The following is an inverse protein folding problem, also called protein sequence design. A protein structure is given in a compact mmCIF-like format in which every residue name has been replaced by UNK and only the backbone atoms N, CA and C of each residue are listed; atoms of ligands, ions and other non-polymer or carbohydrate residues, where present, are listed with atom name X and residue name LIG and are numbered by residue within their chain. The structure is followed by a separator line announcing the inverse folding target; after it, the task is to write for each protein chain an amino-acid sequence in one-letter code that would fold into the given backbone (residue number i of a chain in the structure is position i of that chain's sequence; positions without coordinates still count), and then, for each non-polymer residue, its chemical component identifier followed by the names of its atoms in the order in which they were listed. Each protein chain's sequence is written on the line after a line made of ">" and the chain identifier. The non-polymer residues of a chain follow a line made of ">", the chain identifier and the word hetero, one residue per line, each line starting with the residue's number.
data_IF_097226331071
#
_entry.id   IF_097226331071
#
_cell.length_a   1.000
_cell.length_b   1.000
_cell.length_c   1.000
_cell.angle_alpha   90.00
_cell.angle_beta   90.00
_cell.angle_gamma   90.00
#
_symmetry.space_group_name_H-M   'P 1'
#
loop_
_entity.id
_entity.type
_entity.pdbx_description
1 polymer ?
#
# COMPACT_ATOMS: atom_id res chain seq x y z
N UNK A 1 8.79 -24.88 -27.09
CA UNK A 1 7.66 -23.49 -27.97
C UNK A 1 6.74 -23.02 -27.13
N UNK A 2 7.17 -21.59 -26.91
CA UNK A 2 6.62 -20.91 -25.37
C UNK A 2 6.18 -19.36 -26.52
N UNK A 3 4.75 -19.59 -26.93
CA UNK A 3 4.31 -18.39 -27.56
C UNK A 3 4.36 -17.26 -26.62
N UNK A 4 5.39 -16.32 -26.39
CA UNK A 4 5.07 -15.12 -25.99
C UNK A 4 4.11 -14.00 -26.82
N UNK A 5 2.92 -13.77 -26.04
CA UNK A 5 2.10 -13.01 -26.91
C UNK A 5 2.33 -11.80 -25.93
N UNK A 6 3.04 -11.08 -26.88
CA UNK A 6 3.04 -9.41 -27.10
C UNK A 6 2.02 -8.90 -27.46
N UNK A 7 1.11 -8.10 -25.88
CA UNK A 7 -0.08 -7.22 -25.74
C UNK A 7 0.40 -5.88 -25.97
N UNK A 8 0.73 -5.47 -27.22
CA UNK A 8 0.45 -4.08 -27.64
C UNK A 8 -0.63 -3.48 -27.40
N UNK A 9 -1.33 -3.12 -26.55
CA UNK A 9 -2.51 -2.39 -26.69
C UNK A 9 -2.30 -1.06 -27.44
N UNK A 10 -2.43 -1.18 -28.82
CA UNK A 10 -2.98 0.25 -29.70
C UNK A 10 -3.88 1.09 -29.65
N UNK A 11 -4.56 1.73 -28.69
CA UNK A 11 -5.51 2.74 -29.08
C UNK A 11 -5.28 3.63 -29.52
N UNK A 12 -5.49 4.03 -30.86
CA UNK A 12 -5.35 5.14 -31.84
C UNK A 12 -6.72 5.89 -31.64
N UNK A 13 -6.55 6.70 -30.18
CA UNK A 13 -7.50 7.95 -29.82
C UNK A 13 -6.42 9.12 -29.53
N UNK A 14 -6.65 10.11 -30.67
CA UNK A 14 -6.94 11.58 -30.65
C UNK A 14 -5.03 11.90 -30.04
N UNK A 15 -3.75 12.13 -30.83
CA UNK A 15 -2.55 13.34 -30.62
C UNK A 15 -2.56 14.13 -29.66
N UNK A 16 -2.81 13.84 -28.22
CA UNK A 16 -2.42 14.90 -27.02
C UNK A 16 -1.39 14.01 -26.58
N UNK A 17 -0.09 14.25 -26.38
CA UNK A 17 1.01 13.71 -26.07
C UNK A 17 0.86 12.90 -24.94
N UNK A 18 0.68 11.69 -24.54
CA UNK A 18 0.56 10.88 -24.02
C UNK A 18 2.42 10.91 -22.96
N UNK A 19 1.82 11.20 -21.93
CA UNK A 19 3.39 11.25 -20.87
C UNK A 19 4.19 9.67 -21.39
N UNK A 20 5.13 10.40 -21.47
CA UNK A 20 6.66 9.16 -22.09
C UNK A 20 6.89 8.51 -20.68
N UNK A 21 6.54 8.94 -19.18
CA UNK A 21 7.17 8.45 -18.16
C UNK A 21 5.87 6.76 -17.94
N UNK A 22 7.40 5.93 -18.61
CA UNK A 22 6.94 4.28 -18.44
C UNK A 22 7.53 3.92 -17.17
N UNK A 23 8.03 4.80 -16.28
CA UNK A 23 8.92 4.11 -15.26
C UNK A 23 10.42 2.92 -15.27
N UNK A 24 10.75 3.26 -16.27
CA UNK A 24 12.26 3.21 -16.82
C UNK A 24 13.03 3.62 -16.95
N UNK A 25 13.77 4.07 -16.77
CA UNK A 25 15.04 5.49 -17.18
C UNK A 25 15.86 5.31 -18.60
N UNK A 26 16.08 6.31 -19.04
CA UNK A 26 16.46 6.15 -20.13
C UNK A 26 17.56 5.21 -20.50
N UNK A 27 18.37 4.92 -21.51
CA UNK A 27 19.53 4.14 -21.57
C UNK A 27 20.48 4.98 -22.75
N UNK A 28 19.72 5.92 -23.17
CA UNK A 28 20.39 6.83 -24.09
C UNK A 28 20.40 8.67 -23.65
N UNK A 29 20.93 9.30 -24.29
CA UNK A 29 20.99 10.37 -24.67
C UNK A 29 19.94 11.42 -25.02
N UNK A 30 19.51 10.99 -25.45
CA UNK A 30 18.33 11.44 -26.25
C UNK A 30 16.89 11.50 -25.94
N UNK A 31 16.89 9.94 -25.09
CA UNK A 31 15.49 9.86 -24.10
C UNK A 31 15.72 10.50 -22.75
N UNK A 32 16.80 11.54 -22.69
CA UNK A 32 17.47 11.70 -21.17
C UNK A 32 16.87 13.19 -21.73
N UNK A 33 17.32 13.94 -22.85
CA UNK A 33 17.03 15.01 -23.66
C UNK A 33 15.52 14.98 -23.43
N UNK A 34 14.82 14.39 -24.03
CA UNK A 34 13.10 14.18 -24.37
C UNK A 34 12.29 13.88 -22.80
N UNK A 35 13.11 13.71 -21.74
CA UNK A 35 12.29 13.35 -20.64
C UNK A 35 12.19 14.82 -19.35
N UNK A 36 13.51 15.74 -19.83
CA UNK A 36 13.75 16.64 -19.21
C UNK A 36 13.11 17.73 -20.05
N UNK A 37 12.93 17.62 -21.38
CA UNK A 37 11.90 18.53 -22.54
C UNK A 37 10.50 18.89 -21.71
N UNK A 38 9.81 17.17 -21.42
CA UNK A 38 8.60 16.47 -20.95
C UNK A 38 8.13 17.36 -19.74
N UNK A 39 9.35 16.87 -18.88
CA UNK A 39 9.07 17.50 -16.92
C UNK A 39 9.08 18.99 -17.40
N UNK A 40 10.03 19.59 -18.10
CA UNK A 40 9.71 21.00 -18.18
C UNK A 40 8.54 22.11 -18.45
N UNK A 41 7.36 21.00 -19.47
CA UNK A 41 6.47 21.59 -19.83
C UNK A 41 5.35 21.48 -19.01
N UNK A 42 5.46 19.45 -18.08
CA UNK A 42 4.18 18.71 -17.99
C UNK A 42 3.33 19.66 -16.25
N UNK A 43 4.29 20.68 -15.63
CA UNK A 43 3.88 21.26 -14.83
C UNK A 43 2.82 22.51 -15.39
N UNK A 44 3.09 22.78 -16.03
CA UNK A 44 1.72 24.09 -16.84
C UNK A 44 0.83 23.21 -17.85
N UNK A 45 0.76 22.23 -18.29
CA UNK A 45 -0.23 21.12 -18.97
C UNK A 45 -1.23 20.68 -17.87
N UNK A 46 0.00 20.62 -16.64
CA UNK A 46 -1.34 19.85 -15.50
C UNK A 46 -2.49 21.44 -15.15
N UNK A 47 -1.39 22.07 -15.02
CA UNK A 47 -1.93 23.57 -14.58
C UNK A 47 -3.35 23.94 -15.72
N UNK A 48 -3.06 24.06 -16.72
CA UNK A 48 -3.96 24.38 -17.74
C UNK A 48 -5.41 23.44 -17.45
N UNK A 49 -4.74 21.99 -17.59
CA UNK A 49 -6.23 20.92 -17.22
C UNK A 49 -6.70 20.93 -16.28
N UNK A 50 -6.23 20.97 -15.07
CA UNK A 50 -6.70 21.83 -13.74
C UNK A 50 -7.77 23.16 -13.53
N UNK A 51 -7.61 23.51 -14.47
CA UNK A 51 -8.26 25.27 -14.64
C UNK A 51 -9.73 24.81 -15.59
N UNK A 52 -9.07 24.04 -16.81
CA UNK A 52 -10.05 24.46 -17.88
C UNK A 52 -10.68 22.39 -18.21
N UNK A 53 -10.47 21.63 -17.62
CA UNK A 53 -10.80 20.31 -17.47
C UNK A 53 -12.16 20.13 -17.17
N UNK A 54 -13.58 19.49 -17.54
CA UNK A 54 -14.51 18.92 -16.50
C UNK A 54 -14.37 17.75 -15.91
N UNK A 55 -13.71 16.90 -17.20
CA UNK A 55 -13.57 15.50 -17.06
C UNK A 55 -13.57 14.97 -15.34
N UNK A 56 -14.67 14.15 -15.34
CA UNK A 56 -14.38 13.36 -13.76
C UNK A 56 -12.82 12.69 -13.56
N UNK A 57 -12.35 12.86 -12.30
CA UNK A 57 -11.34 11.75 -12.23
C UNK A 57 -11.74 10.28 -11.69
N UNK A 58 -12.85 10.13 -11.41
CA UNK A 58 -13.08 8.67 -11.11
C UNK A 58 -13.95 8.22 -12.37
N UNK A 59 -14.01 6.77 -11.88
CA UNK A 59 -15.21 6.44 -13.50
C UNK A 59 -15.51 4.96 -12.56
N UNK A 60 -15.36 4.18 -14.01
CA UNK A 60 -15.62 2.48 -13.57
C UNK A 60 -14.92 1.44 -13.37
N UNK A 61 -13.63 1.94 -12.56
CA UNK A 61 -12.42 1.05 -12.58
C UNK A 61 -13.04 0.49 -11.24
N UNK A 62 -12.60 -0.54 -10.65
CA UNK A 62 -12.62 -1.99 -10.50
C UNK A 62 -12.08 -1.62 -8.34
N UNK A 63 -11.21 -0.45 -8.78
CA UNK A 63 -10.60 -0.85 -7.07
C UNK A 63 -10.64 0.74 -6.81
N UNK A 64 -10.67 1.28 -5.46
CA UNK A 64 -10.85 2.75 -5.05
C UNK A 64 -8.75 3.00 -4.70
N UNK A 65 -8.53 4.55 -5.33
CA UNK A 65 -7.38 4.99 -4.75
C UNK A 65 -7.42 5.95 -3.63
N UNK A 66 -6.14 5.39 -2.91
CA UNK A 66 -6.50 5.93 -2.17
C UNK A 66 -4.51 7.03 -1.47
N UNK A 67 -4.49 8.17 -1.02
CA UNK A 67 -3.17 8.60 -1.07
C UNK A 67 -3.28 9.90 0.52
N UNK A 68 -2.06 10.44 0.60
CA UNK A 68 -2.11 11.12 1.85
C UNK A 68 -1.19 11.87 1.43
N UNK A 69 -1.59 13.43 1.96
CA UNK A 69 -0.35 14.84 1.84
C UNK A 69 -0.49 15.47 2.77
N UNK A 70 1.18 15.96 3.43
CA UNK A 70 1.23 17.16 4.74
C UNK A 70 2.02 18.40 3.92
N UNK A 71 1.75 19.13 5.16
CA UNK A 71 2.39 20.74 5.53
C UNK A 71 2.68 21.18 3.61
N UNK A 72 3.55 21.40 3.43
CA UNK A 72 4.00 21.99 2.07
C UNK A 72 3.62 21.39 0.44
N UNK A 73 3.40 19.76 0.96
CA UNK A 73 2.99 18.42 -0.43
C UNK A 73 1.87 19.03 -1.07
N UNK A 74 0.98 19.26 0.34
CA UNK A 74 -0.69 19.74 0.15
C UNK A 74 -0.74 20.76 -1.23
N UNK A 75 -0.01 21.87 -1.25
CA UNK A 75 -0.06 22.35 -2.05
C UNK A 75 0.19 22.04 -3.68
N UNK A 76 0.94 20.82 -3.22
CA UNK A 76 1.28 20.23 -5.03
C UNK A 76 1.00 18.88 -5.25
N UNK A 77 0.10 17.95 -4.00
CA UNK A 77 -0.48 17.05 -4.54
C UNK A 77 -1.77 16.87 -5.80
N UNK A 78 -2.15 17.85 -5.40
CA UNK A 78 -2.86 18.54 -7.18
C UNK A 78 -2.37 17.52 -8.45
N UNK A 79 -1.40 18.08 -8.49
CA UNK A 79 -0.29 17.46 -9.92
C UNK A 79 -0.56 15.88 -9.82
N UNK A 80 -0.01 14.94 -8.68
CA UNK A 80 -0.39 13.90 -8.64
C UNK A 80 -1.57 13.13 -9.02
N UNK A 81 -2.50 13.92 -8.28
CA UNK A 81 -4.29 13.37 -8.55
C UNK A 81 -4.75 13.83 -10.42
N UNK A 82 -4.28 14.93 -10.60
CA UNK A 82 -4.60 14.97 -11.80
C UNK A 82 -3.67 14.05 -12.96
N UNK A 83 -2.51 13.79 -12.90
CA UNK A 83 -1.96 12.47 -13.27
C UNK A 83 -2.52 11.28 -13.26
N UNK A 84 -3.31 11.00 -12.43
CA UNK A 84 -4.69 9.56 -11.83
C UNK A 84 -5.17 9.98 -12.52
N UNK A 85 -6.50 11.00 -12.92
CA UNK A 85 -7.00 11.21 -12.95
C UNK A 85 -7.25 11.42 -14.74
N UNK A 86 -5.91 11.58 -15.22
CA UNK A 86 -6.03 11.12 -16.70
C UNK A 86 -5.67 9.82 -17.13
N UNK A 87 -5.47 9.01 -16.31
CA UNK A 87 -5.39 7.65 -16.76
C UNK A 87 -6.52 7.01 -17.53
N UNK A 88 -6.30 5.98 -18.22
CA UNK A 88 -6.71 5.01 -19.64
C UNK A 88 -7.82 4.27 -18.50
N UNK A 89 -7.61 4.02 -17.12
CA UNK A 89 -8.11 3.73 -16.60
C UNK A 89 -8.76 4.21 -15.49
N UNK A 90 -9.64 5.51 -14.90
CA UNK A 90 -9.79 6.07 -13.52
C UNK A 90 -10.52 5.17 -12.45
N UNK A 91 -10.24 5.53 -11.27
CA UNK A 91 -10.52 4.59 -10.03
C UNK A 91 -11.87 4.70 -9.71
N UNK A 92 -12.36 3.88 -9.19
CA UNK A 92 -13.82 3.89 -8.27
C UNK A 92 -14.39 5.19 -7.94
N UNK A 93 -13.35 5.39 -6.63
CA UNK A 93 -13.23 6.43 -5.82
C UNK A 93 -11.68 7.22 -5.87
N UNK A 94 -10.95 8.54 -5.58
CA UNK A 94 -9.96 9.03 -5.50
C UNK A 94 -10.09 9.47 -4.14
N UNK A 95 -9.43 9.28 -3.00
CA UNK A 95 -9.61 9.46 -1.73
C UNK A 95 -8.43 10.30 -1.29
N UNK A 96 -8.14 11.21 -0.69
CA UNK A 96 -6.86 12.82 -0.58
C UNK A 96 -6.85 12.53 1.27
N UNK A 97 -6.27 11.78 1.95
CA UNK A 97 -6.18 11.90 3.60
C UNK A 97 -5.44 13.05 4.12
N UNK A 98 -5.70 13.93 4.63
CA UNK A 98 -5.26 14.78 5.12
C UNK A 98 -5.35 14.83 6.83
N UNK A 99 -4.33 15.24 7.17
CA UNK A 99 -3.86 15.36 9.33
C UNK A 99 -3.95 17.20 9.21
N UNK A 100 -3.93 17.86 8.61
CA UNK A 100 -4.07 19.07 8.48
C UNK A 100 -5.56 19.83 8.15
N UNK A 101 -6.06 20.11 9.23
CA UNK A 101 -7.44 20.47 9.89
C UNK A 101 -7.82 21.95 8.69
N UNK A 102 -7.04 22.79 8.74
CA UNK A 102 -7.32 24.13 8.33
C UNK A 102 -7.31 23.67 6.42
N UNK A 103 -6.03 22.84 6.47
CA UNK A 103 -6.37 22.37 4.50
C UNK A 103 -7.37 21.54 4.11
N UNK A 104 -7.69 20.90 5.40
CA UNK A 104 -9.05 19.74 4.78
C UNK A 104 -10.37 21.04 4.85
N UNK A 105 -10.57 22.04 5.24
CA UNK A 105 -11.55 22.89 5.77
C UNK A 105 -11.93 23.93 4.44
N UNK A 106 -10.45 24.07 4.06
CA UNK A 106 -9.85 25.23 3.20
C UNK A 106 -8.72 24.80 2.36
N UNK A 107 -9.06 23.84 1.41
CA UNK A 107 -8.23 23.08 0.51
C UNK A 107 -7.99 24.31 -0.77
N UNK A 108 -6.57 24.40 -1.06
CA UNK A 108 -6.13 24.71 -2.28
C UNK A 108 -7.18 24.94 -3.51
N UNK A 109 -7.28 26.10 -3.73
CA UNK A 109 -8.22 26.19 -5.91
C UNK A 109 -7.92 24.80 -6.41
N UNK A 110 -6.55 24.19 -6.66
CA UNK A 110 -6.47 23.41 -7.17
C UNK A 110 -6.96 22.37 -6.48
N UNK A 111 -7.08 22.05 -5.36
CA UNK A 111 -7.87 20.71 -4.70
C UNK A 111 -9.19 21.06 -4.95
N UNK A 112 -10.10 22.13 -4.57
CA UNK A 112 -11.40 22.15 -5.13
C UNK A 112 -12.05 21.90 -6.61
N UNK A 113 -10.94 22.51 -7.49
CA UNK A 113 -11.37 22.09 -8.53
C UNK A 113 -11.10 20.68 -9.36
N UNK A 114 -9.81 20.07 -8.52
CA UNK A 114 -10.34 18.46 -8.36
C UNK A 114 -11.81 17.80 -7.68
N UNK A 115 -11.96 18.19 -6.21
CA UNK A 115 -13.22 17.86 -5.97
C UNK A 115 -14.49 18.08 -6.76
N UNK A 116 -14.56 19.34 -7.23
CA UNK A 116 -15.62 18.96 -8.18
C UNK A 116 -15.46 17.91 -9.73
N UNK A 117 -14.70 17.75 -9.35
CA UNK A 117 -14.27 16.61 -11.01
C UNK A 117 -14.54 15.07 -10.18
N UNK A 118 -14.57 14.90 -8.49
CA UNK A 118 -14.79 13.76 -8.31
C UNK A 118 -14.03 13.28 -7.23
N UNK A 119 -12.69 13.95 -7.05
CA UNK A 119 -11.75 14.10 -5.77
C UNK A 119 -13.03 13.72 -4.15
N UNK A 120 -12.19 12.91 -3.58
CA UNK A 120 -12.57 12.89 -2.43
C UNK A 120 -11.52 13.39 -1.25
N UNK A 121 -11.91 14.29 -0.15
CA UNK A 121 -10.75 14.91 0.65
C UNK A 121 -11.47 14.59 2.22
N UNK A 122 -10.48 13.93 2.91
CA UNK A 122 -11.45 13.57 3.99
C UNK A 122 -9.98 13.58 5.04
N UNK A 123 -10.58 13.91 6.22
CA UNK A 123 -10.00 14.36 7.40
C UNK A 123 -9.38 12.95 8.52
N UNK A 124 -7.98 12.95 8.81
CA UNK A 124 -7.34 11.85 9.25
C UNK A 124 -6.56 12.45 10.64
N UNK A 125 -6.43 11.24 11.80
CA UNK A 125 -5.32 11.32 12.70
C UNK A 125 -4.17 11.49 11.75
N UNK A 126 -3.29 12.42 12.30
CA UNK A 126 -1.41 11.81 11.76
C UNK A 126 -1.11 10.71 12.05
N UNK A 127 -0.99 9.69 11.63
CA UNK A 127 -0.72 8.68 11.47
C UNK A 127 0.34 7.98 10.58
N UNK A 128 0.93 8.95 10.28
CA UNK A 128 2.58 9.62 9.32
C UNK A 128 2.36 8.62 7.96
N UNK A 129 3.51 7.75 7.63
CA UNK A 129 3.03 7.26 6.22
C UNK A 129 1.89 6.04 6.42
N UNK A 130 1.29 5.87 7.79
CA UNK A 130 0.15 4.89 7.52
C UNK A 130 -1.45 5.37 7.12
N UNK A 131 -1.47 6.78 7.16
CA UNK A 131 -2.50 7.36 6.50
C UNK A 131 -2.83 6.88 4.92
N UNK A 132 -1.90 5.89 4.20
CA UNK A 132 -2.36 6.19 2.96
C UNK A 132 -3.59 4.92 3.03
N UNK A 133 -3.48 4.15 4.09
CA UNK A 133 -4.09 2.58 4.01
C UNK A 133 -5.47 3.05 5.53
N UNK A 134 -4.38 2.96 6.26
CA UNK A 134 -5.17 2.99 7.71
C UNK A 134 -6.63 3.32 7.58
N UNK A 135 -6.61 5.01 7.33
CA UNK A 135 -8.48 5.58 7.69
C UNK A 135 -9.13 4.60 6.74
N UNK A 136 -8.65 4.21 5.53
CA UNK A 136 -9.54 3.79 4.71
C UNK A 136 -9.80 2.39 5.10
N UNK A 137 -9.54 1.44 5.86
CA UNK A 137 -9.45 0.08 6.34
C UNK A 137 -10.74 0.33 7.65
N UNK A 138 -10.74 1.42 7.96
CA UNK A 138 -11.62 1.79 9.11
C UNK A 138 -12.95 2.32 8.87
N UNK A 139 -13.00 3.43 7.70
CA UNK A 139 -14.04 4.25 7.02
C UNK A 139 -14.54 3.61 5.88
N UNK A 140 -13.34 3.03 5.64
CA UNK A 140 -14.51 2.58 4.14
C UNK A 140 -14.95 1.24 3.66
N UNK A 141 -13.56 0.67 4.28
CA UNK A 141 -13.87 -0.92 3.98
C UNK A 141 -15.07 -1.29 4.54
N UNK A 142 -15.61 -1.40 5.59
CA UNK A 142 -17.30 -1.75 6.35
C UNK A 142 -17.81 -1.37 5.36
N UNK A 143 -18.31 -0.66 4.94
CA UNK A 143 -19.20 -0.04 3.87
C UNK A 143 -18.76 -1.04 2.33
N UNK A 144 -17.49 -0.95 1.69
CA UNK A 144 -17.17 -1.37 0.97
C UNK A 144 -15.84 -3.34 0.83
N UNK A 145 -16.77 -4.07 1.80
CA UNK A 145 -15.78 -4.95 2.07
C UNK A 145 -15.16 -5.85 1.46
N UNK A 146 -15.42 -5.83 -0.40
CA UNK A 146 -14.81 -6.35 -1.22
C UNK A 146 -14.18 -5.98 -2.11
N UNK A 147 -13.76 -4.59 -1.99
CA UNK A 147 -13.16 -3.46 -2.59
C UNK A 147 -11.68 -3.30 -2.58
N UNK A 148 -11.05 -4.08 -3.80
CA UNK A 148 -9.58 -3.51 -3.63
C UNK A 148 -8.86 -2.16 -3.48
N UNK A 149 -8.01 -1.90 -2.83
CA UNK A 149 -7.85 -0.54 -2.23
C UNK A 149 -6.22 -0.92 -3.04
N UNK A 150 -5.84 0.65 -4.01
CA UNK A 150 -4.21 0.94 -4.33
C UNK A 150 -4.03 1.91 -3.41
N UNK A 151 -3.04 2.18 -3.16
CA UNK A 151 -2.35 3.29 -2.74
C UNK A 151 -1.45 3.93 -3.80
N UNK A 152 -1.35 5.62 -3.44
CA UNK A 152 -0.40 6.34 -4.38
C UNK A 152 -0.03 7.25 -2.94
N UNK A 153 1.32 7.49 -3.80
CA UNK A 153 2.39 8.74 -3.31
C UNK A 153 1.65 10.32 -4.00
N UNK A 154 1.94 11.03 -3.05
CA UNK A 154 1.71 12.22 -3.53
C UNK A 154 2.39 13.53 -4.33
N UNK A 155 3.68 13.26 -4.61
CA UNK A 155 5.00 13.71 -5.41
C UNK A 155 5.45 12.37 -6.32
N UNK A 156 4.50 11.79 -7.01
CA UNK A 156 4.82 11.02 -7.94
C UNK A 156 3.95 11.63 -9.64
N UNK A 157 3.84 11.92 -11.03
CA UNK A 157 3.40 11.44 -12.07
C UNK A 157 3.10 10.06 -12.29
N UNK A 158 2.15 9.79 -12.29
CA UNK A 158 1.66 8.40 -12.72
C UNK A 158 1.28 8.54 -14.48
N UNK A 159 1.91 7.52 -14.90
CA UNK A 159 1.62 7.46 -16.67
C UNK A 159 0.29 7.51 -16.51
N UNK A 160 0.03 7.52 -17.94
CA UNK A 160 -1.92 7.21 -18.11
C UNK A 160 -2.10 5.66 -18.12
N UNK A 161 -1.02 4.77 -18.24
CA UNK A 161 -1.65 3.38 -18.23
C UNK A 161 -1.47 2.83 -16.36
N UNK A 162 -1.17 3.37 -15.92
CA UNK A 162 -0.22 3.21 -14.22
C UNK A 162 -1.45 2.17 -13.61
N UNK A 163 -2.82 2.76 -13.20
CA UNK A 163 -4.01 2.02 -12.68
C UNK A 163 -4.38 0.95 -13.87
N UNK A 164 -4.57 0.85 -14.87
CA UNK A 164 -4.53 -0.21 -16.04
C UNK A 164 -3.65 -1.52 -15.56
N UNK A 165 -2.75 -0.64 -15.47
CA UNK A 165 -1.47 -1.95 -15.86
C UNK A 165 -1.59 -2.59 -14.39
N UNK A 166 -1.76 -1.80 -13.12
CA UNK A 166 -1.86 -2.73 -11.63
C UNK A 166 -2.84 -3.84 -11.53
N UNK A 167 -4.00 -3.35 -12.40
CA UNK A 167 -4.92 -3.49 -12.11
C UNK A 167 -5.19 -5.01 -12.91
N UNK A 168 -4.70 -5.15 -13.99
CA UNK A 168 -4.75 -6.32 -15.29
C UNK A 168 -3.36 -7.33 -14.42
N UNK A 169 -2.17 -6.59 -14.14
CA UNK A 169 -1.47 -7.43 -13.12
C UNK A 169 -2.37 -7.99 -11.69
N UNK A 170 -3.14 -7.69 -10.96
CA UNK A 170 -3.77 -8.09 -10.10
C UNK A 170 -4.78 -8.96 -9.51
N UNK A 171 -4.15 -10.01 -8.74
CA UNK A 171 -4.86 -11.37 -8.39
C UNK A 171 -5.81 -11.29 -7.35
N UNK A 172 -6.72 -11.69 -7.26
CA UNK A 172 -7.93 -12.06 -5.77
C UNK A 172 -6.61 -12.55 -4.83
N UNK A 173 -6.75 -12.38 -3.38
CA UNK A 173 -5.75 -12.81 -2.57
C UNK A 173 -4.04 -12.53 -2.36
N UNK A 174 -3.78 -11.72 -3.50
CA UNK A 174 -1.96 -11.21 -3.74
C UNK A 174 -2.21 -10.06 -3.49
N UNK A 175 -1.25 -9.19 -3.09
CA UNK A 175 -0.78 -7.50 -3.05
C UNK A 175 -0.05 -7.72 -4.32
N UNK A 176 -0.29 -6.67 -5.16
CA UNK A 176 0.50 -6.70 -6.34
C UNK A 176 1.30 -5.14 -6.27
N UNK A 177 2.16 -5.24 -6.80
CA UNK A 177 3.08 -3.91 -6.50
C UNK A 177 3.84 -3.80 -7.69
N UNK A 178 4.19 -2.05 -7.96
CA UNK A 178 4.84 -2.04 -9.16
C UNK A 178 6.32 -1.80 -9.06
N UNK A 179 6.91 -1.99 -7.29
CA UNK A 179 8.28 -1.92 -7.10
C UNK A 179 8.79 -3.00 -5.62
N UNK A 180 9.44 -4.17 -6.01
CA UNK A 180 9.91 -4.55 -4.97
C UNK A 180 11.49 -5.36 -4.75
N UNK A 181 11.46 -5.29 -3.46
CA UNK A 181 13.09 -6.11 -3.25
C UNK A 181 12.48 -7.78 -3.01
N UNK A 182 13.60 -8.72 -3.15
CA UNK A 182 13.37 -10.12 -2.54
C UNK A 182 13.94 -10.00 -1.23
N UNK A 183 13.26 -10.04 -0.14
CA UNK A 183 13.78 -9.91 1.14
C UNK A 183 14.40 -11.28 1.65
N UNK A 184 15.39 -11.30 2.16
CA UNK A 184 16.60 -12.51 2.61
C UNK A 184 16.48 -12.09 4.20
N UNK A 185 17.23 -12.97 4.36
CA UNK A 185 17.80 -13.08 6.35
C UNK A 185 18.54 -11.82 6.36
N UNK A 186 19.15 -11.48 5.45
CA UNK A 186 20.21 -10.33 5.60
C UNK A 186 19.40 -8.64 5.70
N UNK A 187 20.48 -7.83 6.50
CA UNK A 187 19.79 -6.43 6.18
C UNK A 187 19.22 -6.08 5.19
N UNK A 188 18.03 -5.05 5.35
CA UNK A 188 17.36 -4.66 4.35
C UNK A 188 18.05 -4.23 2.99
N UNK A 189 18.81 -3.25 3.58
CA UNK A 189 19.78 -2.66 2.22
C UNK A 189 20.23 -4.06 1.19
N UNK A 190 20.93 -5.23 1.61
CA UNK A 190 21.22 -6.20 0.40
C UNK A 190 20.43 -6.94 -0.29
N UNK A 191 19.26 -6.73 0.10
CA UNK A 191 17.86 -7.22 -0.66
C UNK A 191 18.06 -6.66 -2.05
N UNK A 192 18.14 -7.85 -3.50
CA UNK A 192 18.13 -7.60 -4.68
C UNK A 192 16.43 -6.87 -4.30
N UNK A 193 16.65 -5.84 -5.89
CA UNK A 193 15.27 -5.41 -6.25
C UNK A 193 15.10 -7.12 -7.23
N UNK A 194 13.65 -6.96 -7.16
CA UNK A 194 12.40 -8.00 -7.64
C UNK A 194 12.82 -8.32 -8.83
N UNK A 195 13.04 -9.28 -10.00
CA UNK A 195 13.64 -9.30 -11.46
C UNK A 195 12.31 -10.68 -12.04
N UNK A 196 11.26 -10.55 -11.03
CA UNK A 196 10.08 -11.65 -11.63
C UNK A 196 9.08 -10.69 -11.00
N UNK A 197 7.91 -11.30 -11.93
CA UNK A 197 6.51 -11.43 -11.61
C UNK A 197 6.07 -12.68 -11.37
N UNK A 198 6.47 -13.57 -10.05
CA UNK A 198 6.08 -14.95 -9.58
C UNK A 198 5.14 -14.21 -8.14
N UNK A 199 4.31 -14.77 -7.67
CA UNK A 199 4.06 -14.13 -6.42
C UNK A 199 4.49 -15.13 -5.42
N UNK A 200 5.12 -14.51 -3.96
CA UNK A 200 6.23 -15.01 -3.33
C UNK A 200 5.80 -14.37 -1.59
N UNK A 201 5.53 -14.95 -0.73
CA UNK A 201 5.76 -14.69 0.56
C UNK A 201 7.49 -13.41 0.66
N UNK A 202 8.54 -14.04 0.01
CA UNK A 202 9.73 -13.34 -0.12
C UNK A 202 9.53 -12.51 -0.78
N UNK A 203 8.64 -12.00 -1.62
CA UNK A 203 8.24 -10.47 -2.57
C UNK A 203 8.33 -9.64 -1.72
N UNK A 204 9.14 -8.61 -1.29
CA UNK A 204 8.58 -7.80 -0.38
C UNK A 204 7.96 -5.74 -1.20
N UNK A 205 6.55 -5.60 -0.74
CA UNK A 205 6.54 -4.54 -1.86
C UNK A 205 6.62 -3.14 -0.87
N UNK A 206 7.93 -2.19 -1.49
CA UNK A 206 8.44 -1.14 -1.42
C UNK A 206 7.59 -0.25 -1.48
N UNK A 207 6.36 0.09 -1.18
CA UNK A 207 5.26 0.79 -0.50
C UNK A 207 5.12 2.01 -1.73
N UNK A 208 6.28 2.07 -2.50
CA UNK A 208 6.32 3.11 -3.57
C UNK A 208 5.66 2.84 -5.02
N UNK A 209 5.17 3.78 -6.25
CA UNK A 209 5.04 3.70 -7.46
C UNK A 209 3.39 3.12 -7.63
N UNK A 210 2.92 2.50 -6.15
CA UNK A 210 1.93 2.35 -6.26
C UNK A 210 1.55 0.51 -5.88
N UNK A 211 0.75 0.26 -5.38
CA UNK A 211 0.43 -1.20 -4.65
C UNK A 211 -0.95 -1.49 -4.19
N UNK A 212 -1.38 -2.83 -5.09
CA UNK A 212 -2.74 -3.04 -4.80
C UNK A 212 -3.32 -3.66 -3.43
N UNK A 213 -4.18 -3.71 -2.45
CA UNK A 213 -4.21 -4.60 -1.81
C UNK A 213 -5.39 -5.59 -2.00
N UNK A 214 -5.51 -6.89 -1.92
CA UNK A 214 -6.93 -7.24 -1.48
C UNK A 214 -7.72 -7.73 -0.15
N UNK A 215 -8.55 -7.07 -0.78
CA UNK A 215 -9.73 -6.71 0.89
C UNK A 215 -9.61 -7.53 2.04
N UNK A 216 -9.14 -9.24 1.88
CA UNK A 216 -8.76 -9.71 2.79
C UNK A 216 -7.68 -9.40 3.90
N UNK A 217 -6.64 -8.70 3.25
CA UNK A 217 -5.50 -8.13 3.87
C UNK A 217 -5.74 -6.56 4.73
N UNK A 218 -6.99 -6.23 4.22
CA UNK A 218 -7.66 -4.79 4.24
C UNK A 218 -8.18 -4.92 5.72
N UNK A 219 -8.68 -6.22 5.73
CA UNK A 219 -9.44 -6.46 6.91
C UNK A 219 -8.63 -6.97 8.42
N UNK A 220 -7.59 -7.83 8.08
CA UNK A 220 -6.41 -8.10 8.98
C UNK A 220 -5.82 -6.72 9.29
N UNK A 221 -5.39 -5.90 8.30
CA UNK A 221 -4.81 -4.42 9.38
C UNK A 221 -5.90 -3.65 10.18
N UNK A 222 -7.18 -3.80 9.77
CA UNK A 222 -8.07 -3.08 10.53
C UNK A 222 -8.30 -3.94 11.47
N UNK A 223 -8.43 -5.04 11.67
CA UNK A 223 -8.43 -5.90 13.05
C UNK A 223 -6.98 -5.74 14.24
N UNK A 224 -5.91 -5.59 13.17
CA UNK A 224 -4.84 -5.32 14.23
C UNK A 224 -4.74 -3.78 14.59
N UNK A 225 -5.85 -2.48 13.87
CA UNK A 225 -6.07 -1.47 14.85
C UNK A 225 -4.66 -0.88 14.57
N UNK A 226 -4.27 -0.06 15.58
CA UNK A 226 -2.99 1.29 15.58
C UNK A 226 -1.78 0.58 16.42
N UNK A 227 -1.77 -0.90 16.33
CA UNK A 227 -0.28 -1.55 16.96
C UNK A 227 0.84 -1.18 16.28
N UNK A 228 1.04 -0.64 15.06
CA UNK A 228 2.19 0.10 14.17
C UNK A 228 2.83 1.30 14.91
N UNK A 229 2.06 1.69 15.06
CA UNK A 229 2.14 3.33 16.12
C UNK A 229 3.07 3.25 16.72
N UNK A 230 3.64 2.24 17.80
CA UNK A 230 4.26 1.42 18.52
C UNK A 230 5.24 1.12 18.03
N UNK A 231 5.65 0.19 16.84
CA UNK A 231 6.18 -1.17 16.63
C UNK A 231 6.69 -0.44 15.10
N UNK A 232 6.20 0.43 14.12
CA UNK A 232 6.39 0.61 12.83
C UNK A 232 6.41 1.85 12.75
N UNK A 233 6.23 3.03 12.91
CA UNK A 233 5.46 4.47 12.80
C UNK A 233 6.11 5.22 11.31
N UNK A 234 7.05 4.59 11.21
CA UNK A 234 7.53 5.61 10.06
C UNK A 234 7.78 4.51 8.71
N UNK A 235 7.28 2.70 8.59
CA UNK A 235 7.90 2.46 7.72
C UNK A 235 6.25 1.51 7.54
N UNK A 236 5.32 2.19 7.44
CA UNK A 236 4.63 1.39 6.64
C UNK A 236 4.67 0.08 5.68
N UNK A 237 5.85 0.00 4.88
CA UNK A 237 5.65 -1.46 3.82
C UNK A 237 6.21 -2.16 4.89
N UNK A 238 6.69 -2.06 5.94
CA UNK A 238 7.42 -3.60 6.75
C UNK A 238 6.00 -3.69 7.56
N UNK A 239 4.90 -3.15 7.50
CA UNK A 239 3.83 -3.15 8.82
C UNK A 239 2.87 -4.07 7.86
N UNK A 240 2.68 -3.55 6.46
CA UNK A 240 1.97 -4.17 5.40
C UNK A 240 2.93 -5.60 4.77
N UNK A 241 3.78 -5.59 5.03
CA UNK A 241 4.68 -7.22 4.78
C UNK A 241 4.21 -8.02 5.57
N UNK A 242 4.43 -7.54 6.56
CA UNK A 242 4.31 -8.72 7.90
C UNK A 242 2.89 -8.91 7.99
N UNK A 243 1.44 -7.88 7.64
CA UNK A 243 0.30 -8.18 7.81
C UNK A 243 0.37 -9.52 6.78
N UNK A 244 0.65 -9.16 4.99
CA UNK A 244 0.48 -10.04 4.27
C UNK A 244 1.13 -11.66 4.25
N UNK A 245 2.47 -11.70 5.56
CA UNK A 245 2.95 -12.93 5.79
C UNK A 245 2.24 -13.67 6.75
N UNK A 246 1.65 -12.75 7.61
CA UNK A 246 0.35 -13.51 8.74
C UNK A 246 -0.53 -13.98 7.94
N UNK A 247 -0.91 -13.55 7.15
CA UNK A 247 -2.61 -13.86 6.72
C UNK A 247 -1.82 -14.93 5.12
N UNK A 248 -1.10 -15.23 5.04
CA UNK A 248 -0.32 -16.17 3.92
C UNK A 248 -0.99 -15.61 2.92
N UNK A 249 -0.49 -14.34 2.36
CA UNK A 249 -1.33 -13.49 1.07
C UNK A 249 0.03 -12.91 0.95
N UNK A 250 0.45 -13.78 -0.48
CA UNK A 250 1.25 -13.46 -1.21
C UNK A 250 1.80 -12.05 -1.75
N UNK A 251 2.62 -11.90 -2.37
CA UNK A 251 3.62 -10.33 -2.80
C UNK A 251 3.82 -10.61 -4.30
N UNK A 252 3.31 -10.13 -5.57
CA UNK A 252 3.75 -10.54 -6.61
C UNK A 252 4.70 -9.07 -7.26
N UNK A 253 5.27 -8.27 -8.36
CA UNK A 253 5.98 -7.52 -8.40
C UNK A 253 4.90 -7.09 -10.34
N UNK A 254 4.54 -6.02 -10.66
CA UNK A 254 3.47 -6.27 -11.66
C UNK A 254 4.09 -6.38 -13.16
N UNK A 255 6.06 -6.06 -13.02
CA UNK A 255 7.07 -6.40 -13.92
C UNK A 255 8.31 -6.87 -13.66
N UNK A 256 8.62 -7.59 -14.59
CA UNK A 256 9.84 -8.03 -13.95
C UNK A 256 11.34 -7.26 -13.73
N UNK A 257 10.76 -5.71 -14.05
CA UNK A 257 11.58 -4.66 -13.37
C UNK A 257 10.71 -3.70 -12.76
N UNK A 258 11.58 -3.29 -11.69
CA UNK A 258 11.03 -2.05 -10.70
C UNK A 258 10.74 -1.02 -11.51
N UNK A 259 9.49 -0.02 -11.27
CA UNK A 259 9.14 1.15 -11.76
C UNK A 259 9.69 2.07 -11.03
N UNK A 260 9.82 3.32 -11.69
CA UNK A 260 10.74 4.72 -11.19
C UNK A 260 9.48 5.34 -11.90
N UNK A 261 8.76 6.03 -11.33
CA UNK A 261 8.03 6.83 -11.94
C UNK A 261 8.60 8.30 -11.86
N UNK A 262 8.35 9.13 -12.34
CA UNK A 262 9.04 10.55 -12.29
C UNK A 262 8.61 11.33 -11.10
N UNK A 263 9.08 11.76 -10.03
CA UNK A 263 8.70 12.20 -8.94
C UNK A 263 8.15 13.76 -9.47
N UNK A 264 8.08 14.55 -8.65
CA UNK A 264 7.54 16.03 -8.47
C UNK A 264 8.68 16.27 -7.98
N UNK A 265 9.56 16.71 -8.46
CA UNK A 265 11.55 17.02 -8.07
C UNK A 265 11.40 18.26 -7.41
N UNK A 266 10.48 19.05 -7.20
CA UNK A 266 10.37 20.02 -6.60
C UNK A 266 10.25 19.91 -4.99
N UNK A 267 9.72 18.59 -5.03
CA UNK A 267 9.26 18.10 -3.21
C UNK A 267 9.90 16.97 -2.87
N UNK A 268 10.25 16.12 -3.84
CA UNK A 268 10.80 15.41 -3.52
C UNK A 268 12.31 15.02 -2.66
N UNK A 269 12.01 15.92 -1.62
CA UNK A 269 13.06 15.59 -0.30
C UNK A 269 13.28 14.42 0.48
N UNK A 270 14.08 14.27 0.78
CA UNK A 270 14.37 12.88 1.41
C UNK A 270 12.79 11.94 1.68
N UNK A 271 12.77 10.88 1.67
CA UNK A 271 11.78 9.53 2.19
C UNK A 271 11.77 10.09 4.01
N UNK A 272 10.95 9.70 4.12
CA UNK A 272 11.08 9.48 5.94
C UNK A 272 12.40 8.36 6.25
N UNK A 273 13.28 8.83 6.10
CA UNK A 273 14.27 8.28 6.72
C UNK A 273 15.20 8.77 7.45
N UNK A 274 15.89 8.09 8.71
CA UNK A 274 17.03 8.46 9.49
C UNK A 274 18.31 8.95 8.75
N UNK A 275 18.31 8.13 7.53
CA UNK A 275 19.88 8.65 7.12
C UNK A 275 20.86 7.69 7.56
N UNK A 276 20.67 6.72 8.19
CA UNK A 276 21.49 5.51 8.95
C UNK A 276 21.68 4.12 7.78
N UNK A 277 20.41 4.42 7.11
CA UNK A 277 19.79 2.55 6.31
C UNK A 277 20.01 1.65 7.16
N UNK A 278 19.73 1.76 9.12
CA UNK A 278 19.53 0.52 9.92
C UNK A 278 17.91 0.94 10.53
N UNK A 279 16.87 1.97 10.33
CA UNK A 279 16.07 2.10 10.42
C UNK A 279 14.82 0.60 10.54
N UNK A 280 14.72 0.41 8.77
CA UNK A 280 14.32 -0.63 8.53
C UNK A 280 14.68 -2.23 9.57
N UNK A 281 15.59 -2.19 9.72
CA UNK A 281 16.68 -3.82 10.33
C UNK A 281 16.05 -3.13 11.80
N UNK A 282 15.89 -2.50 12.39
CA UNK A 282 15.87 -2.09 13.76
C UNK A 282 14.25 -2.27 14.05
N UNK A 283 13.26 -2.00 13.64
CA UNK A 283 11.69 -2.18 13.68
C UNK A 283 11.49 -3.99 13.14
N UNK A 284 12.12 -4.59 12.14
CA UNK A 284 12.19 -5.92 11.65
C UNK A 284 11.47 -7.04 12.27
N UNK A 285 12.20 -7.43 13.28
CA UNK A 285 11.83 -7.97 14.50
C UNK A 285 10.55 -8.09 15.50
N UNK A 286 10.88 -6.73 15.75
CA UNK A 286 9.60 -6.43 16.67
C UNK A 286 8.38 -6.48 15.96
N UNK A 287 8.14 -5.82 14.51
CA UNK A 287 7.00 -5.87 13.72
C UNK A 287 6.44 -7.33 13.73
N UNK A 288 7.50 -8.40 13.11
CA UNK A 288 7.51 -9.61 12.88
C UNK A 288 7.04 -10.39 13.72
N UNK A 289 7.27 -10.12 15.35
CA UNK A 289 6.58 -10.71 16.45
C UNK A 289 5.41 -10.48 16.55
N UNK A 290 4.66 -8.82 16.52
CA UNK A 290 3.68 -8.35 16.76
C UNK A 290 2.56 -8.78 16.13
N UNK A 291 2.78 -9.12 14.77
CA UNK A 291 1.61 -9.83 14.10
C UNK A 291 1.96 -11.48 14.34
N UNK A 292 2.83 -11.97 14.61
CA UNK A 292 3.01 -13.51 14.76
C UNK A 292 2.00 -13.98 16.25
N UNK A 293 2.37 -13.29 17.41
CA UNK A 293 2.04 -12.86 18.30
C UNK A 293 0.21 -12.95 18.63
N UNK A 294 0.01 -12.41 17.98
CA UNK A 294 -1.63 -11.86 17.91
C UNK A 294 -2.21 -13.29 17.28
N UNK A 295 -1.68 -14.03 16.43
CA UNK A 295 -1.99 -15.39 16.00
C UNK A 295 -2.71 -16.92 17.18
N UNK A 296 -1.40 -16.62 18.26
CA UNK A 296 -1.08 -17.68 19.20
C UNK A 296 -2.30 -16.78 20.42
N UNK A 297 -3.20 -15.62 20.28
CA UNK A 297 -3.93 -15.54 21.18
C UNK A 297 -5.21 -16.11 20.30
N UNK A 298 -5.46 -16.38 18.37
CA UNK A 298 -6.75 -16.64 18.53
C UNK A 298 -7.39 -17.78 18.32
N UNK A 299 -5.62 -18.93 18.83
CA UNK A 299 -5.77 -20.14 18.95
C UNK A 299 -5.90 -20.69 20.40
N UNK A 300 -7.04 -20.64 21.14
CA UNK A 300 -7.26 -21.43 22.56
C UNK A 300 -7.55 -22.44 21.89
N UNK A 301 -7.50 -23.36 22.85
CA UNK A 301 -7.62 -24.89 22.71
C UNK A 301 -9.12 -25.13 22.46
N UNK A 302 -9.17 -26.21 21.36
CA UNK A 302 -11.00 -26.74 21.65
C UNK A 302 -10.85 -27.28 22.83
N UNK A 303 -12.40 -26.99 22.99
CA UNK A 303 -12.45 -27.89 24.16
C UNK A 303 -12.30 -29.47 23.74
N UNK A 304 -11.71 -30.22 24.66
CA UNK A 304 -11.72 -31.49 24.73
C UNK A 304 -13.04 -32.36 24.60
N UNK A 305 -13.34 -32.91 23.62
CA UNK A 305 -14.45 -33.44 23.79
C UNK A 305 -14.74 -35.14 24.72
N UNK A 306 -15.25 -35.04 25.59
CA UNK A 306 -15.79 -36.05 26.63
C UNK A 306 -16.21 -37.37 26.05
N UNK A 307 -16.20 -38.04 25.34
CA UNK A 307 -16.74 -39.46 24.56
C UNK A 307 -15.64 -40.37 24.69
N UNK A 308 -15.45 -41.11 25.54
CA UNK A 308 -14.37 -42.00 25.47
C UNK A 308 -14.77 -42.74 26.26
N UNK A 309 -15.55 -44.24 25.78
CA UNK A 309 -15.51 -44.98 27.12
C UNK A 309 -14.26 -46.36 27.52
N UNK A 310 -13.66 -45.85 28.28
CA UNK A 310 -13.36 -47.08 28.56
C UNK A 310 -12.45 -47.16 30.35
N UNK A 311 -12.98 -48.22 31.08
CA UNK A 311 -12.45 -48.62 32.34
C UNK A 311 -12.04 -48.46 33.60
N UNK A 312 -13.61 -48.36 34.55
CA UNK A 312 -13.22 -48.57 35.95
C UNK A 312 -12.51 -50.09 36.07
N UNK A 313 -11.42 -49.81 37.13
CA UNK A 313 -11.34 -50.49 38.58
C UNK A 313 -10.08 -50.73 39.15
N UNK A 314 -9.86 -50.92 40.47
CA UNK A 314 -9.30 -51.38 41.13
C UNK A 314 -7.84 -50.57 41.60
N UNK A 315 -7.95 -49.97 42.95
CA UNK A 315 -6.54 -49.76 43.75
C UNK A 315 -6.98 -48.94 45.22
N UNK A 316 -7.60 -49.34 46.15
CA UNK A 316 -7.29 -48.91 47.17
C UNK A 316 -6.34 -49.42 47.81
N UNK A 317 -5.53 -48.33 48.55
CA UNK A 317 -4.64 -48.44 50.16
C UNK A 317 -5.09 -47.33 50.56
N UNK A 318 -5.39 -47.53 51.80
CA UNK A 318 -5.70 -45.99 53.17
C UNK A 318 -4.40 -46.05 54.05
N UNK A 319 -3.75 -45.44 54.23
CA UNK A 319 -3.64 -45.15 55.42
C UNK A 319 -3.45 -43.63 56.20
N UNK A 320 -3.97 -43.32 57.03
CA UNK A 320 -4.44 -42.32 57.84
C UNK A 320 -2.90 -41.82 58.91
N UNK A 321 -2.64 -40.34 58.56
CA UNK A 321 -2.59 -39.81 59.98
C UNK A 321 -2.43 -38.07 60.17
N UNK A 322 -3.74 -37.87 60.50
CA UNK A 322 -4.47 -36.50 61.44
C UNK A 322 -3.49 -35.48 62.09
N UNK A 323 -3.77 -34.52 63.00
CA UNK A 323 -2.27 -33.67 62.42
C UNK A 323 -2.20 -33.00 63.92
N UNK A 324 -1.64 -32.06 64.42
CA UNK A 324 -2.21 -31.11 64.56
C UNK A 324 -1.70 -29.33 64.31
N UNK A 325 -1.73 -28.34 64.55
CA UNK A 325 -2.58 -27.20 65.09
C UNK A 325 -2.07 -25.86 64.63
N UNK A 326 -3.66 -25.03 64.92
CA UNK A 326 -3.70 -23.86 64.41
C UNK A 326 -3.17 -22.48 65.20
N UNK A 327 -2.98 -21.23 64.91
CA UNK A 327 -3.24 -20.18 65.15
C UNK A 327 -1.56 -19.66 65.26
N UNK A 328 -0.84 -18.24 64.47
CA UNK A 328 -1.49 -16.99 64.83
C UNK A 328 -1.04 -16.15 63.82
#
# INVERSE_FOLDING_TARGET
>A
MRLQQSFVFATRGKAGGAMRNIGIHPTDSLGWVCTFAELGTLGARLLVRNHRSAESVVGTGTANVSLTSYGKRISTVWQTIETIGAGAVKPRRLILWLDDRDAYLDPPATLKRLQARGLEIRHCRDYGPHKKYFPYTNEILPDEPDRTLVTADDDVYYPPTWLAELLTAHRPGEVTAFRARIRSDGPYRTWPMCTTTEASETVFATGVSGVAYPPELLGALRDQGEAFAHVCPRADDYWLHYAAVSTRIPIRQVRDVAAYFWPIVTVAGRGLWDGTGTANDAIAVQTQQTWLNCQGRSEAPSAADPSSPDRADAGRWQAEVEPPDPAV
#
